data_IF_873503774740
#
_entry.id   IF_873503774740
#
_cell.length_a   1.000
_cell.length_b   1.000
_cell.length_c   1.000
_cell.angle_alpha   90.00
_cell.angle_beta   90.00
_cell.angle_gamma   90.00
#
_symmetry.space_group_name_H-M   'P 1'
#
loop_
_entity.id
_entity.type
_entity.pdbx_description
1 polymer ?
#
# COMPACT_ATOMS: atom_id res chain seq x y z
N UNK A 1 -13.88 11.80 31.33
CA UNK A 1 -13.71 10.72 30.16
C UNK A 1 -14.07 11.33 28.83
N UNK A 2 -14.34 11.46 27.53
CA UNK A 2 -13.71 10.20 27.01
C UNK A 2 -11.87 10.37 27.19
N UNK A 3 -11.31 9.59 26.87
CA UNK A 3 -9.67 9.33 26.48
C UNK A 3 -10.00 9.71 25.35
N UNK A 4 -8.05 10.96 25.28
CA UNK A 4 -7.43 10.35 23.98
C UNK A 4 -6.66 9.45 23.73
N UNK A 5 -7.48 8.62 23.51
CA UNK A 5 -6.74 7.24 22.63
C UNK A 5 -5.89 7.72 21.11
N UNK A 6 -5.11 8.68 20.96
CA UNK A 6 -4.33 8.24 19.69
C UNK A 6 -3.93 7.03 19.82
N UNK A 7 -4.04 6.61 18.35
CA UNK A 7 -4.30 5.59 17.93
C UNK A 7 -2.78 5.05 17.86
N UNK A 8 -2.32 4.33 18.78
CA UNK A 8 -0.92 3.98 18.82
C UNK A 8 -1.44 2.23 18.47
N UNK A 9 -1.79 2.53 17.31
CA UNK A 9 -2.14 1.08 16.64
C UNK A 9 -0.35 0.58 16.17
N UNK A 10 0.15 -0.66 17.23
CA UNK A 10 1.59 -1.41 16.41
C UNK A 10 0.86 -1.57 14.81
N UNK A 11 2.01 -1.62 14.15
CA UNK A 11 1.98 -1.66 12.45
C UNK A 11 2.15 -2.98 12.69
N UNK A 12 1.21 -3.71 11.93
CA UNK A 12 1.36 -5.29 11.71
C UNK A 12 1.98 -5.41 10.25
N UNK A 13 2.54 -7.13 10.08
CA UNK A 13 2.94 -7.24 8.87
C UNK A 13 2.15 -7.14 7.56
N UNK A 14 0.86 -7.04 7.80
CA UNK A 14 -0.62 -6.85 6.96
C UNK A 14 -0.50 -4.93 6.66
N UNK A 15 0.19 -4.58 7.36
CA UNK A 15 0.37 -3.20 7.23
C UNK A 15 1.73 -2.67 6.20
N UNK A 16 2.47 -3.56 6.22
CA UNK A 16 3.88 -2.81 5.56
C UNK A 16 3.51 -3.73 4.52
N UNK A 17 2.88 -4.72 4.26
CA UNK A 17 2.75 -5.08 2.87
C UNK A 17 1.43 -4.57 2.04
N UNK A 18 0.91 -4.06 2.67
CA UNK A 18 -0.24 -2.97 1.67
C UNK A 18 0.63 -1.90 1.22
N UNK A 19 1.31 -1.30 2.09
CA UNK A 19 2.42 0.36 1.59
C UNK A 19 3.27 -0.20 0.46
N UNK A 20 3.76 -1.92 0.38
CA UNK A 20 4.34 -1.68 -0.33
C UNK A 20 3.49 -1.97 -2.00
N UNK A 21 2.70 -2.82 -1.60
CA UNK A 21 1.72 -3.33 -2.63
C UNK A 21 1.17 -2.60 -3.19
N UNK A 22 0.89 -1.00 -2.50
CA UNK A 22 0.60 0.30 -3.55
C UNK A 22 1.08 0.97 -4.95
N UNK A 23 0.37 1.19 -5.99
CA UNK A 23 1.15 1.02 -7.29
C UNK A 23 0.96 2.86 -7.40
N UNK A 24 0.60 3.28 -6.44
CA UNK A 24 0.61 5.31 -6.24
C UNK A 24 1.98 5.63 -6.08
N UNK A 25 2.62 4.72 -5.36
CA UNK A 25 4.00 5.03 -4.85
C UNK A 25 5.03 4.65 -6.11
N UNK A 26 4.80 4.19 -6.94
CA UNK A 26 5.90 4.01 -7.85
C UNK A 26 5.33 4.08 -9.56
N UNK A 27 3.89 4.92 -9.45
CA UNK A 27 3.67 5.37 -10.96
C UNK A 27 2.64 7.01 -10.72
N UNK A 28 3.01 7.46 -11.15
CA UNK A 28 1.84 8.29 -11.43
C UNK A 28 0.16 7.90 -12.66
N UNK A 29 -0.42 7.22 -11.39
CA UNK A 29 -1.92 6.65 -11.60
C UNK A 29 -2.56 8.02 -12.63
N UNK A 30 -3.32 7.85 -13.13
CA UNK A 30 -4.00 8.98 -14.29
C UNK A 30 -5.34 9.35 -13.60
N UNK A 31 -4.94 10.74 -13.60
CA UNK A 31 -5.60 11.68 -12.54
C UNK A 31 -6.86 11.46 -12.44
N UNK A 32 -7.42 11.63 -13.43
CA UNK A 32 -9.29 10.68 -13.28
C UNK A 32 -9.51 9.33 -12.48
N UNK A 33 -8.61 9.25 -11.88
CA UNK A 33 -8.72 7.92 -11.23
C UNK A 33 -8.48 7.88 -9.69
N UNK A 34 -7.60 8.71 -9.39
CA UNK A 34 -6.75 9.01 -8.38
C UNK A 34 -6.22 10.12 -7.69
N UNK A 35 -6.60 11.12 -8.70
CA UNK A 35 -6.12 12.68 -8.22
C UNK A 35 -4.78 13.19 -8.61
N UNK A 36 -3.89 14.28 -8.39
CA UNK A 36 -2.65 14.04 -8.60
C UNK A 36 -1.96 13.96 -7.43
N UNK A 37 -0.73 13.25 -7.70
CA UNK A 37 -0.02 12.91 -7.07
C UNK A 37 1.78 11.79 -7.74
N UNK A 38 2.53 12.65 -6.48
CA UNK A 38 4.01 12.10 -7.69
C UNK A 38 4.60 10.73 -6.72
N UNK A 39 4.71 9.87 -7.68
CA UNK A 39 5.87 8.66 -6.91
C UNK A 39 6.70 8.92 -6.29
N UNK A 40 6.71 7.77 -5.15
CA UNK A 40 7.89 8.34 -4.06
C UNK A 40 8.97 7.21 -4.29
N UNK A 41 8.77 5.97 -5.26
CA UNK A 41 9.68 4.84 -5.32
C UNK A 41 9.88 4.97 -7.17
N UNK A 42 10.65 4.42 -7.58
CA UNK A 42 10.99 3.96 -9.08
C UNK A 42 10.23 2.84 -9.22
N UNK A 43 9.59 2.90 -10.56
CA UNK A 43 9.05 1.94 -11.12
C UNK A 43 9.49 0.26 -11.24
N UNK A 44 11.10 0.39 -11.57
CA UNK A 44 11.45 -0.75 -11.34
C UNK A 44 11.84 -1.77 -10.26
N UNK A 45 12.18 -0.72 -9.35
CA UNK A 45 12.20 -1.21 -8.04
C UNK A 45 11.19 -1.76 -7.31
N UNK A 46 9.97 -0.69 -7.24
CA UNK A 46 8.36 -1.15 -6.93
C UNK A 46 8.37 -2.89 -7.78
N UNK A 47 8.38 -2.97 -8.60
CA UNK A 47 8.34 -4.52 -9.43
C UNK A 47 9.47 -5.08 -9.17
N UNK A 48 10.36 -5.35 -8.67
CA UNK A 48 11.53 -5.78 -8.24
C UNK A 48 10.67 -5.90 -6.63
N UNK A 49 10.61 -5.37 -5.83
CA UNK A 49 9.89 -5.71 -4.59
C UNK A 49 9.24 -6.54 -4.92
N UNK A 50 7.60 -6.05 -5.65
CA UNK A 50 6.41 -7.22 -5.75
C UNK A 50 6.88 -8.83 -5.99
N UNK A 51 7.71 -8.92 -7.31
CA UNK A 51 8.29 -10.26 -7.77
C UNK A 51 8.78 -10.53 -6.63
N UNK A 52 9.52 -10.42 -5.67
CA UNK A 52 10.10 -10.97 -4.41
C UNK A 52 8.72 -11.28 -3.69
N UNK A 53 7.81 -10.77 -3.42
CA UNK A 53 6.83 -10.59 -2.25
C UNK A 53 5.42 -11.73 -3.09
N UNK A 54 5.19 -11.79 -4.49
CA UNK A 54 4.49 -12.54 -5.03
C UNK A 54 5.09 -13.74 -4.68
N UNK A 55 6.60 -13.85 -4.36
CA UNK A 55 7.17 -15.29 -4.65
C UNK A 55 7.35 -15.87 -2.82
N UNK A 56 6.89 -14.86 -1.91
CA UNK A 56 6.47 -15.25 -0.90
C UNK A 56 5.21 -15.44 -0.61
N UNK A 57 4.09 -14.69 -0.94
CA UNK A 57 2.92 -15.34 -0.84
C UNK A 57 2.29 -15.91 -1.41
N UNK A 58 2.45 -16.24 -2.54
CA UNK A 58 2.11 -16.61 -3.62
C UNK A 58 1.10 -15.91 -4.71
N UNK A 59 0.40 -15.83 -5.69
CA UNK A 59 0.05 -15.09 -7.10
C UNK A 59 -1.59 -14.39 -6.13
N UNK A 60 -2.33 -15.66 -5.87
CA UNK A 60 -3.91 -15.49 -5.63
C UNK A 60 -3.49 -13.78 -4.23
N UNK A 61 -3.31 -14.40 -3.30
CA UNK A 61 -3.15 -14.13 -1.93
C UNK A 61 -2.44 -12.07 -2.62
N UNK A 62 -1.72 -12.44 -3.04
CA UNK A 62 -1.25 -10.98 -3.59
C UNK A 62 -1.91 -10.11 -4.28
N UNK A 63 -2.33 -10.65 -5.18
CA UNK A 63 -3.58 -10.45 -6.06
C UNK A 63 -4.77 -9.35 -5.66
N UNK A 64 -5.31 -10.19 -4.59
CA UNK A 64 -6.55 -10.16 -3.41
C UNK A 64 -6.00 -8.79 -2.93
N UNK A 65 -4.79 -8.45 -2.02
CA UNK A 65 -4.47 -7.89 -1.28
C UNK A 65 -4.01 -6.48 -1.84
N UNK A 66 -3.31 -6.45 -3.38
CA UNK A 66 -4.00 -5.64 -3.60
C UNK A 66 -4.78 -4.41 -4.25
N UNK A 67 -5.81 -5.65 -4.52
CA UNK A 67 -7.74 -5.27 -5.08
C UNK A 67 -7.92 -4.06 -3.78
N UNK A 68 -7.72 -4.75 -2.49
CA UNK A 68 -7.61 -4.38 -0.97
C UNK A 68 -7.25 -2.99 -1.01
N UNK A 69 -5.90 -3.33 -1.45
CA UNK A 69 -5.30 -1.65 -1.23
C UNK A 69 -6.54 -0.60 -2.04
N UNK A 70 -6.27 -0.83 -3.32
CA UNK A 70 -7.18 -0.27 -4.55
C UNK A 70 -8.21 0.30 -4.18
N UNK A 71 -9.14 -0.52 -3.28
CA UNK A 71 -10.63 -0.03 -2.69
C UNK A 71 -10.58 0.78 -1.04
N UNK A 72 -8.87 1.04 -0.73
CA UNK A 72 -8.76 2.19 0.16
C UNK A 72 -8.50 1.49 1.83
N UNK A 73 -8.05 0.57 1.71
CA UNK A 73 -7.89 -0.59 2.81
C UNK A 73 -6.34 -0.70 2.74
N UNK A 74 -5.41 0.52 2.89
CA UNK A 74 -4.32 0.77 3.30
C UNK A 74 -3.88 1.39 5.09
N UNK A 75 -2.69 1.31 4.89
CA UNK A 75 -2.85 2.37 6.87
C UNK A 75 -2.23 3.86 6.49
N UNK A 76 -3.16 4.47 6.64
CA UNK A 76 -3.26 5.87 6.19
C UNK A 76 -2.26 6.63 7.52
N UNK A 77 -1.49 7.16 7.15
CA UNK A 77 -0.77 7.65 8.71
C UNK A 77 -1.23 9.34 8.30
N UNK A 78 -2.41 9.03 9.48
CA UNK A 78 -3.26 10.48 9.49
C UNK A 78 -2.07 12.02 9.54
N UNK A 79 -2.33 12.67 9.08
CA UNK A 79 -2.11 14.06 8.90
C UNK A 79 -3.00 14.91 9.51
#
# INVERSE_FOLDING_TARGET
>A
MPSHDRDDRSWTADDVERVLINPAYAITLAPGLFGEHEPLVGRDEWVRANVRLIQILGVEPWLRQLLSVLEGNYPVSGE
#
